data_IF_390299345461
#
_entry.id   IF_390299345461
#
_cell.length_a   1.000
_cell.length_b   1.000
_cell.length_c   1.000
_cell.angle_alpha   90.00
_cell.angle_beta   90.00
_cell.angle_gamma   90.00
#
_symmetry.space_group_name_H-M   'P 1'
#
loop_
_entity.id
_entity.type
_entity.pdbx_description
1 polymer ?
#
# COMPACT_ATOMS: atom_id res chain seq x y z
N UNK A 1 -19.76 25.38 -18.94
CA UNK A 1 -19.28 24.51 -17.48
C UNK A 1 -20.60 24.20 -17.27
N UNK A 2 -21.00 22.56 -17.05
CA UNK A 2 -22.07 22.25 -17.23
C UNK A 2 -22.29 21.74 -15.39
N UNK A 3 -23.56 22.03 -14.92
CA UNK A 3 -23.86 22.48 -13.61
C UNK A 3 -24.28 20.86 -13.52
N UNK A 4 -23.14 19.89 -12.95
CA UNK A 4 -23.58 18.76 -12.25
C UNK A 4 -24.66 18.63 -11.03
N UNK A 5 -25.54 17.38 -10.91
CA UNK A 5 -26.38 17.03 -10.24
C UNK A 5 -25.95 17.20 -8.62
N UNK A 6 -26.45 18.03 -7.65
CA UNK A 6 -25.87 17.77 -6.54
C UNK A 6 -25.75 16.52 -5.69
N UNK A 7 -27.13 15.24 -6.25
CA UNK A 7 -26.60 14.35 -5.95
C UNK A 7 -25.51 13.13 -5.91
N UNK A 8 -24.63 13.91 -7.30
CA UNK A 8 -24.02 12.83 -7.57
C UNK A 8 -22.28 13.58 -6.54
N UNK A 9 -21.98 14.71 -6.32
CA UNK A 9 -21.26 15.13 -5.35
C UNK A 9 -21.70 14.54 -3.83
N UNK A 10 -23.17 14.59 -3.67
CA UNK A 10 -23.24 14.25 -2.22
C UNK A 10 -22.72 12.80 -2.26
N UNK A 11 -22.87 12.03 -3.01
CA UNK A 11 -22.22 10.02 -3.14
C UNK A 11 -20.31 10.25 -2.86
N UNK A 12 -19.97 11.36 -3.58
CA UNK A 12 -18.93 11.20 -3.33
C UNK A 12 -17.91 11.61 -2.34
N UNK A 13 -18.68 12.27 -1.51
CA UNK A 13 -18.35 13.11 -0.02
C UNK A 13 -18.90 11.61 1.10
N UNK A 14 -19.89 11.12 0.90
CA UNK A 14 -19.96 9.50 1.65
C UNK A 14 -19.14 8.40 1.16
N UNK A 15 -18.67 8.46 0.09
CA UNK A 15 -17.56 7.70 -0.30
C UNK A 15 -16.06 8.00 0.08
N UNK A 16 -15.55 9.04 0.26
CA UNK A 16 -14.51 9.96 0.88
C UNK A 16 -14.63 9.77 2.11
N UNK A 17 -15.44 9.83 2.78
CA UNK A 17 -15.60 9.92 4.78
C UNK A 17 -15.67 7.98 4.45
N UNK A 18 -16.28 7.33 3.96
CA UNK A 18 -15.99 5.90 4.35
C UNK A 18 -14.24 5.34 4.19
N UNK A 19 -13.81 5.71 3.15
CA UNK A 19 -12.47 5.61 2.55
C UNK A 19 -11.08 6.75 3.57
N UNK A 20 -11.73 7.53 4.19
CA UNK A 20 -10.75 7.99 5.40
C UNK A 20 -10.96 6.79 6.85
N UNK A 21 -12.81 6.82 6.97
CA UNK A 21 -12.71 5.86 8.34
C UNK A 21 -12.21 4.45 8.10
N UNK A 22 -11.76 3.94 6.51
CA UNK A 22 -11.57 2.65 6.57
C UNK A 22 -9.58 3.09 6.30
N UNK A 23 -8.83 4.16 5.64
CA UNK A 23 -8.11 4.24 6.00
C UNK A 23 -7.18 4.44 7.14
N UNK A 24 -8.03 5.28 8.30
CA UNK A 24 -7.43 5.58 9.56
C UNK A 24 -7.82 4.23 10.48
N UNK A 25 -8.33 3.69 10.18
CA UNK A 25 -8.69 1.84 10.66
C UNK A 25 -7.52 0.91 10.77
N UNK A 26 -7.12 0.90 8.96
CA UNK A 26 -6.09 0.27 8.62
C UNK A 26 -4.57 0.54 9.22
N UNK A 27 -4.38 1.92 9.35
CA UNK A 27 -3.47 2.61 10.02
C UNK A 27 -3.57 2.21 11.54
N UNK A 28 -4.52 2.21 11.82
CA UNK A 28 -4.38 2.38 13.51
C UNK A 28 -4.53 0.44 13.67
N UNK A 29 -5.07 0.23 12.85
CA UNK A 29 -4.75 -2.02 13.07
C UNK A 29 -3.27 -2.15 13.05
N UNK A 30 -2.53 -1.30 12.05
CA UNK A 30 -1.25 -1.59 12.09
C UNK A 30 -0.07 -1.71 12.96
N UNK A 31 -0.48 -0.12 13.30
CA UNK A 31 0.04 0.58 14.53
C UNK A 31 0.05 -0.36 15.72
N UNK A 32 -1.03 -0.86 16.01
CA UNK A 32 -1.44 -1.62 16.98
C UNK A 32 -1.11 -3.32 16.83
N UNK A 33 -0.77 -3.87 15.72
CA UNK A 33 -0.02 -5.03 16.00
C UNK A 33 1.15 -5.10 15.72
N UNK A 34 2.06 -3.69 15.63
CA UNK A 34 3.56 -3.59 15.36
C UNK A 34 3.55 -3.43 17.02
N UNK A 35 2.86 -3.22 17.37
CA UNK A 35 3.16 -2.76 19.14
C UNK A 35 3.30 -3.96 19.85
N UNK A 36 2.08 -4.73 19.33
CA UNK A 36 1.48 -6.26 20.27
C UNK A 36 2.47 -7.70 19.44
N UNK A 37 2.63 -7.79 18.47
CA UNK A 37 3.13 -8.82 17.78
C UNK A 37 4.13 -9.00 17.76
N UNK A 38 5.04 -10.35 18.68
CA UNK A 38 6.33 -10.93 18.84
C UNK A 38 7.36 -10.39 17.71
N UNK A 39 8.38 -10.11 17.97
CA UNK A 39 9.62 -10.15 17.74
C UNK A 39 10.41 -11.40 17.02
N UNK A 40 9.83 -12.57 17.23
CA UNK A 40 10.06 -13.83 16.54
C UNK A 40 9.23 -13.95 15.04
N UNK A 41 10.48 -13.85 14.07
CA UNK A 41 10.29 -14.23 12.79
C UNK A 41 9.64 -15.28 12.85
N UNK A 42 8.64 -14.89 12.07
CA UNK A 42 8.03 -16.25 11.70
C UNK A 42 8.24 -17.15 10.85
N UNK A 43 8.23 -18.52 10.96
CA UNK A 43 9.35 -19.54 10.08
C UNK A 43 8.41 -19.79 9.05
N UNK A 44 8.73 -19.32 8.14
CA UNK A 44 8.86 -19.48 6.50
C UNK A 44 9.49 -20.23 5.79
N UNK A 45 9.03 -21.43 5.63
CA UNK A 45 10.08 -22.02 4.45
C UNK A 45 10.65 -21.50 3.57
N UNK A 46 9.99 -20.55 3.04
CA UNK A 46 10.66 -20.07 1.62
C UNK A 46 11.67 -18.46 2.26
N UNK A 47 11.82 -18.29 3.48
CA UNK A 47 12.63 -17.28 4.36
C UNK A 47 13.69 -18.26 4.63
N UNK A 48 13.86 -19.30 4.35
CA UNK A 48 14.80 -19.96 4.70
C UNK A 48 15.23 -20.21 3.61
N UNK A 49 15.15 -20.28 2.53
CA UNK A 49 15.40 -20.65 0.87
C UNK A 49 15.69 -19.36 0.36
N UNK A 50 15.48 -18.19 0.63
CA UNK A 50 15.39 -17.02 -0.41
C UNK A 50 15.50 -16.10 1.11
N UNK A 51 16.79 -15.37 0.72
CA UNK A 51 17.30 -14.47 1.50
C UNK A 51 16.73 -13.07 1.28
N UNK A 52 16.97 -12.63 2.35
CA UNK A 52 16.06 -11.05 2.73
C UNK A 52 16.20 -9.84 1.28
N UNK A 53 15.59 -9.65 0.73
CA UNK A 53 15.70 -8.83 -0.29
C UNK A 53 16.02 -7.11 0.30
N UNK A 54 16.97 -6.21 0.62
CA UNK A 54 16.72 -5.24 1.06
C UNK A 54 16.43 -4.11 0.12
N UNK A 55 16.78 -4.30 -0.91
CA UNK A 55 16.07 -3.57 -2.44
C UNK A 55 14.74 -3.69 -2.74
N UNK A 56 14.06 -4.45 -2.18
CA UNK A 56 12.75 -4.68 -2.80
C UNK A 56 11.51 -3.91 -1.89
N UNK A 57 11.94 -3.32 -0.93
CA UNK A 57 11.24 -2.15 -0.34
C UNK A 57 11.36 -0.48 -1.17
N UNK A 58 12.59 -0.46 -1.13
CA UNK A 58 12.83 0.73 -2.08
C UNK A 58 12.10 0.57 -3.69
N UNK A 59 12.14 -0.28 -4.00
CA UNK A 59 10.99 -0.67 -6.03
C UNK A 59 9.96 -0.48 -5.55
N UNK A 60 9.24 -1.27 -4.59
CA UNK A 60 8.03 -1.20 -4.00
C UNK A 60 7.85 0.07 -4.19
N UNK A 61 8.28 1.34 -3.42
CA UNK A 61 7.96 2.76 -3.18
C UNK A 61 7.92 3.14 -4.26
N UNK A 62 9.09 3.29 -5.24
CA UNK A 62 9.40 3.23 -6.41
C UNK A 62 7.79 3.44 -7.80
N UNK A 63 7.66 1.84 -7.10
CA UNK A 63 6.53 1.53 -8.22
C UNK A 63 5.17 1.83 -8.09
N UNK A 64 4.72 2.00 -6.76
CA UNK A 64 3.70 2.39 -6.08
C UNK A 64 3.33 4.11 -6.67
N UNK A 65 4.58 4.80 -6.43
CA UNK A 65 4.85 6.52 -6.76
C UNK A 65 4.15 6.51 -8.20
N UNK A 66 5.11 5.58 -9.10
CA UNK A 66 4.81 5.71 -10.12
C UNK A 66 3.36 5.30 -10.83
N UNK A 67 2.77 4.06 -10.36
CA UNK A 67 1.27 4.07 -10.43
C UNK A 67 0.34 5.09 -10.36
N UNK A 68 0.83 5.84 -8.58
CA UNK A 68 -0.06 6.18 -8.69
C UNK A 68 -0.35 7.69 -9.50
N UNK A 69 1.22 8.11 -10.00
CA UNK A 69 0.95 9.19 -10.43
C UNK A 69 0.78 8.98 -12.08
N UNK A 70 0.49 7.74 -12.53
CA UNK A 70 -0.12 7.89 -13.67
C UNK A 70 -1.99 7.69 -13.30
N UNK A 71 -2.25 7.10 -13.05
CA UNK A 71 -3.65 7.27 -12.05
C UNK A 71 -4.55 8.33 -12.30
N UNK A 72 -3.38 9.27 -11.45
CA UNK A 72 -3.78 10.80 -10.84
C UNK A 72 -3.48 11.72 -12.67
N UNK A 73 -2.80 11.39 -13.34
CA UNK A 73 -2.86 11.74 -14.56
C UNK A 73 -4.10 11.19 -15.41
N UNK A 74 -4.58 10.39 -15.54
CA UNK A 74 -5.35 9.67 -15.80
C UNK A 74 -6.75 10.47 -15.55
N UNK A 75 -6.74 10.41 -14.25
CA UNK A 75 -8.21 11.14 -13.37
C UNK A 75 -8.26 12.71 -13.89
N UNK A 76 -7.00 13.55 -14.35
CA UNK A 76 -7.08 14.62 -14.00
C UNK A 76 -7.35 15.03 -15.99
N UNK A 77 -6.80 14.07 -16.81
CA UNK A 77 -7.63 14.26 -18.30
C UNK A 77 -8.72 13.46 -18.23
N UNK A 78 -9.39 12.72 -17.92
CA UNK A 78 -10.57 12.04 -18.22
C UNK A 78 -11.83 13.04 -17.86
N UNK A 79 -12.97 13.24 -18.79
CA UNK A 79 -13.60 13.67 -18.36
C UNK A 79 -14.99 13.49 -16.90
N UNK A 80 -14.89 12.82 -17.19
CA UNK A 80 -16.23 11.95 -16.16
C UNK A 80 -15.25 11.76 -15.08
N UNK A 81 -14.27 12.57 -14.65
CA UNK A 81 -13.55 12.45 -13.65
C UNK A 81 -13.61 12.02 -12.16
N UNK A 82 -15.10 12.84 -11.64
CA UNK A 82 -15.71 12.39 -10.01
C UNK A 82 -16.54 10.62 -10.55
N UNK A 83 -16.83 9.93 -11.76
CA UNK A 83 -17.37 9.16 -11.19
C UNK A 83 -16.29 7.82 -11.21
N UNK A 84 -15.24 7.98 -11.81
CA UNK A 84 -14.08 7.49 -11.85
C UNK A 84 -13.29 7.60 -10.24
N UNK A 85 -13.03 8.53 -9.93
CA UNK A 85 -13.02 8.93 -8.09
C UNK A 85 -13.86 7.93 -7.44
N UNK A 86 -15.25 8.54 -7.50
CA UNK A 86 -16.26 7.88 -6.56
C UNK A 86 -16.27 6.16 -6.55
N UNK A 87 -15.63 5.52 -8.21
CA UNK A 87 -16.33 4.16 -7.97
C UNK A 87 -14.03 3.89 -7.32
N UNK A 88 -13.06 4.58 -7.54
CA UNK A 88 -12.15 4.18 -7.61
C UNK A 88 -12.11 3.89 -5.79
N UNK A 89 -12.56 4.93 -5.06
CA UNK A 89 -12.35 5.28 -3.70
C UNK A 89 -12.90 4.48 -2.75
N UNK A 90 -14.25 4.26 -3.74
CA UNK A 90 -15.64 2.75 -2.99
C UNK A 90 -14.62 1.56 -2.56
N UNK A 91 -13.83 0.75 -4.11
CA UNK A 91 -13.13 -0.05 -3.99
C UNK A 91 -12.26 0.29 -3.11
N UNK A 92 -11.31 0.64 -2.85
CA UNK A 92 -10.09 1.11 -1.63
C UNK A 92 -10.51 1.08 -0.74
N UNK A 93 -11.54 1.95 -0.29
CA UNK A 93 -11.78 1.59 1.02
C UNK A 93 -12.78 0.69 1.28
N UNK A 94 -13.42 -0.70 0.27
CA UNK A 94 -13.70 -1.84 0.83
C UNK A 94 -12.45 -3.04 1.09
N UNK A 95 -11.02 -2.65 0.21
CA UNK A 95 -10.13 -3.34 0.48
C UNK A 95 -9.21 -2.79 1.43
N UNK A 96 -9.46 -1.61 2.42
CA UNK A 96 -8.94 -1.42 3.33
C UNK A 96 -9.86 -1.68 4.31
N UNK A 97 -10.89 -1.72 4.63
CA UNK A 97 -11.83 -2.32 5.37
C UNK A 97 -11.25 -3.86 5.61
N UNK A 98 -11.54 -4.71 4.62
CA UNK A 98 -10.89 -5.99 4.57
C UNK A 98 -9.38 -6.21 5.35
N UNK A 99 -8.22 -5.47 4.78
CA UNK A 99 -6.97 -5.33 5.17
C UNK A 99 -7.23 -5.26 6.34
N UNK A 100 -8.16 -4.36 7.19
CA UNK A 100 -7.69 -3.94 8.88
C UNK A 100 -8.46 -5.07 9.23
N UNK A 101 -9.86 -5.90 8.81
CA UNK A 101 -10.13 -6.93 10.03
C UNK A 101 -9.04 -8.59 9.47
N UNK A 102 -8.48 -8.41 7.92
CA UNK A 102 -7.56 -9.64 8.49
C UNK A 102 -5.82 -9.50 9.09
N UNK A 103 -5.69 -8.13 9.35
CA UNK A 103 -4.62 -7.74 10.05
C UNK A 103 -5.51 -7.88 11.30
N UNK A 104 -6.48 -7.70 12.19
CA UNK A 104 -6.98 -8.17 13.35
C UNK A 104 -7.00 -9.32 13.95
N UNK A 105 -7.49 -10.04 12.68
CA UNK A 105 -8.16 -11.75 12.98
C UNK A 105 -6.28 -11.84 12.91
N UNK A 106 -5.21 -12.15 12.51
CA UNK A 106 -4.36 -13.18 12.44
C UNK A 106 -3.37 -12.61 13.15
N UNK A 107 -3.11 -11.58 12.90
CA UNK A 107 -1.78 -10.64 14.09
C UNK A 107 -0.20 -11.95 14.03
N UNK A 108 -0.32 -11.75 12.73
CA UNK A 108 1.76 -12.35 12.29
C UNK A 108 2.73 -11.62 12.32
N UNK A 109 3.57 -12.12 12.86
CA UNK A 109 4.87 -11.06 13.22
C UNK A 109 5.27 -10.86 11.97
N UNK A 110 6.09 -10.19 11.57
CA UNK A 110 6.97 -10.11 10.56
C UNK A 110 8.03 -11.44 9.79
N UNK A 111 8.10 -11.80 8.76
CA UNK A 111 9.10 -12.45 8.33
C UNK A 111 10.44 -12.24 8.56
N UNK A 112 10.92 -11.12 8.61
CA UNK A 112 12.20 -10.62 8.63
C UNK A 112 13.20 -11.50 10.07
N UNK A 113 14.47 -12.05 9.50
CA UNK A 113 15.53 -12.65 10.71
C UNK A 113 15.83 -11.84 11.24
N UNK A 114 16.11 -10.22 11.07
CA UNK A 114 16.30 -9.68 12.32
C UNK A 114 15.28 -8.43 12.17
N UNK A 115 14.27 -8.73 12.64
CA UNK A 115 12.85 -7.93 12.74
C UNK A 115 13.50 -6.45 13.66
N UNK A 116 14.77 -6.68 14.61
CA UNK A 116 14.69 -5.21 15.61
C UNK A 116 15.81 -3.98 14.46
N UNK A 117 16.09 -4.90 13.89
CA UNK A 117 17.00 -3.94 12.40
C UNK A 117 16.15 -3.28 11.43
N UNK A 118 15.08 -3.83 11.14
CA UNK A 118 13.95 -3.28 9.78
C UNK A 118 13.16 -2.47 10.69
N UNK A 119 12.35 -3.27 11.92
CA UNK A 119 10.85 -2.41 12.32
C UNK A 119 11.51 -1.59 13.14
N UNK A 120 10.71 -0.19 13.64
CA UNK A 120 10.50 0.55 14.22
C UNK A 120 10.34 -0.02 15.97
N UNK A 121 11.24 0.80 16.83
CA UNK A 121 10.90 0.25 18.13
C UNK A 121 9.60 0.56 18.82
N UNK A 122 9.16 -0.96 19.45
CA UNK A 122 8.02 -1.23 19.91
C UNK A 122 7.77 -0.34 21.31
N UNK A 123 6.57 0.27 21.60
CA UNK A 123 6.30 1.43 22.61
C UNK A 123 6.25 0.21 24.24
N UNK A 124 7.40 0.98 25.04
CA UNK A 124 7.72 0.50 26.35
C UNK A 124 6.05 0.59 26.68
N UNK A 125 5.38 -0.90 27.44
CA UNK A 125 4.24 -1.27 27.91
C UNK A 125 3.84 -0.68 29.29
N UNK A 126 5.10 0.10 29.97
CA UNK A 126 4.32 1.04 30.80
C UNK A 126 4.23 2.47 30.49
N UNK A 127 4.44 3.20 29.00
CA UNK A 127 4.62 3.85 28.48
C UNK A 127 3.49 3.97 27.49
N UNK A 128 2.79 3.02 27.48
CA UNK A 128 1.80 2.85 26.11
C UNK A 128 0.35 3.40 26.66
N UNK A 129 0.54 4.55 26.51
CA UNK A 129 -0.99 5.92 26.74
C UNK A 129 -1.45 5.72 25.66
N UNK A 130 -2.64 6.24 25.65
CA UNK A 130 -3.41 6.42 24.38
C UNK A 130 -3.28 7.58 22.89
N UNK A 131 -2.04 8.49 24.21
CA UNK A 131 -1.94 9.56 23.19
C UNK A 131 -0.61 8.96 22.31
N UNK A 132 0.58 8.12 22.78
CA UNK A 132 1.34 7.70 21.88
C UNK A 132 0.93 6.70 21.53
N UNK A 133 0.03 6.20 20.95
CA UNK A 133 -0.61 5.65 19.76
C UNK A 133 -0.75 6.30 19.18
N UNK A 134 -1.69 7.34 19.42
CA UNK A 134 -2.36 8.28 18.62
C UNK A 134 -1.50 9.06 17.67
N UNK A 135 -0.33 9.64 18.75
CA UNK A 135 0.54 10.10 17.81
C UNK A 135 1.41 9.28 16.56
N UNK A 136 1.43 8.02 16.72
CA UNK A 136 1.96 7.08 15.91
C UNK A 136 0.77 6.73 14.68
N UNK A 137 -0.48 6.82 14.59
CA UNK A 137 -1.47 6.77 13.97
C UNK A 137 -1.40 8.15 13.44
N UNK A 138 -1.10 9.09 13.83
CA UNK A 138 -1.02 10.59 13.18
C UNK A 138 0.16 10.77 12.23
N UNK A 139 1.48 9.91 12.84
CA UNK A 139 2.55 10.67 11.85
C UNK A 139 2.69 9.31 10.74
N UNK A 140 1.62 8.31 11.20
CA UNK A 140 1.54 7.32 9.65
C UNK A 140 0.49 8.01 8.23
N UNK A 141 -0.77 9.07 9.05
CA UNK A 141 -1.82 9.47 8.05
C UNK A 141 -0.99 10.71 7.71
N UNK A 142 0.18 11.60 8.53
CA UNK A 142 0.78 12.42 7.57
C UNK A 142 1.60 12.01 6.26
N UNK A 143 2.28 11.07 6.77
CA UNK A 143 3.41 10.40 5.59
C UNK A 143 2.12 9.68 4.37
N UNK A 144 1.10 10.21 4.60
CA UNK A 144 -0.44 9.04 3.53
C UNK A 144 0.16 7.66 3.12
N UNK A 145 0.45 7.27 4.28
CA UNK A 145 1.30 5.42 4.36
C UNK A 145 2.85 5.35 3.67
N UNK A 146 3.09 6.28 3.06
CA UNK A 146 4.84 6.05 2.51
C UNK A 146 5.76 5.67 3.83
N UNK A 147 6.62 4.81 3.83
CA UNK A 147 8.16 4.88 4.87
C UNK A 147 8.86 5.46 3.71
N UNK A 148 9.83 6.13 4.84
CA UNK A 148 10.52 7.02 4.99
C UNK A 148 11.86 5.73 4.43
N UNK A 149 12.63 6.13 3.45
CA UNK A 149 13.77 5.70 3.13
C UNK A 149 14.64 5.25 3.87
N UNK A 150 14.83 6.22 4.70
CA UNK A 150 16.16 6.32 6.70
C UNK A 150 15.39 5.91 7.48
N UNK A 151 13.77 5.88 7.57
CA UNK A 151 13.09 5.18 8.95
C UNK A 151 13.47 3.99 8.86
N UNK A 152 13.26 3.31 10.08
CA UNK A 152 12.84 1.79 9.97
C UNK A 152 11.27 1.76 9.54
N UNK A 153 10.88 0.70 9.53
CA UNK A 153 9.40 0.40 8.68
C UNK A 153 8.38 0.25 9.95
N UNK A 154 7.23 0.17 9.87
CA UNK A 154 6.02 -0.32 10.46
C UNK A 154 5.88 -1.72 10.24
N UNK A 155 6.61 -3.05 11.10
CA UNK A 155 6.33 -4.12 10.81
C UNK A 155 5.06 -5.00 11.29
N UNK A 156 4.24 -5.80 10.64
CA UNK A 156 3.17 -6.24 11.03
C UNK A 156 1.88 -6.78 10.16
N UNK A 157 2.64 -6.31 8.87
CA UNK A 157 1.47 -6.52 7.53
C UNK A 157 1.92 -7.35 6.68
N UNK A 158 2.75 -8.53 6.98
CA UNK A 158 3.04 -9.52 6.07
C UNK A 158 2.08 -10.46 4.69
N UNK A 159 0.90 -10.45 5.59
CA UNK A 159 -0.09 -11.16 4.72
C UNK A 159 -0.63 -10.13 3.36
N UNK A 160 -0.67 -9.01 3.67
CA UNK A 160 -1.49 -7.73 3.31
C UNK A 160 -0.73 -6.46 2.93
N UNK A 161 -0.02 -5.90 2.26
CA UNK A 161 -0.14 -4.53 2.11
C UNK A 161 0.14 -3.77 1.04
N UNK A 162 0.13 -2.78 1.81
CA UNK A 162 -0.90 -1.50 1.12
C UNK A 162 -0.17 -0.81 -0.31
N UNK A 163 1.03 -1.12 -0.12
CA UNK A 163 1.75 -1.17 -1.84
C UNK A 163 1.14 -1.79 -2.56
N UNK A 164 1.25 -2.58 -2.53
CA UNK A 164 0.38 -3.68 -3.21
C UNK A 164 -1.62 -3.81 -3.45
N UNK A 165 -2.07 -3.12 -2.83
CA UNK A 165 -3.37 -2.45 -3.40
C UNK A 165 -3.67 -1.07 -4.13
N UNK A 166 -2.37 -0.88 -3.82
CA UNK A 166 -2.40 0.82 -4.89
C UNK A 166 -1.66 0.34 -6.03
N UNK A 167 -1.15 -0.61 -5.94
CA UNK A 167 -0.32 -0.63 -7.46
C UNK A 167 -0.97 -1.63 -8.25
N UNK A 168 -2.28 -2.42 -8.21
CA UNK A 168 -3.14 -3.17 -7.96
C UNK A 168 -4.65 -2.33 -8.64
N UNK A 169 -4.86 -1.51 -7.71
CA UNK A 169 -5.90 -1.10 -8.00
C UNK A 169 -6.00 0.40 -9.28
N UNK A 170 -4.44 0.96 -9.30
CA UNK A 170 -4.19 2.18 -10.13
C UNK A 170 -3.98 1.23 -11.27
N UNK A 171 -3.13 -0.01 -11.41
CA UNK A 171 -3.26 -0.62 -13.14
C UNK A 171 -4.35 -0.91 -13.48
N UNK A 172 -5.31 -1.89 -12.90
CA UNK A 172 -6.87 -2.04 -13.26
C UNK A 172 -7.80 -1.03 -13.08
N UNK A 173 -7.69 0.49 -12.90
CA UNK A 173 -8.19 1.57 -12.74
C UNK A 173 -8.00 2.01 -13.86
N UNK A 174 -6.35 2.12 -14.52
CA UNK A 174 -6.00 2.50 -15.64
C UNK A 174 -6.36 1.99 -16.80
N UNK A 175 -6.23 0.55 -16.85
CA UNK A 175 -6.65 -0.55 -17.97
C UNK A 175 -8.15 -0.38 -18.16
N UNK A 176 -8.78 -0.26 -17.61
CA UNK A 176 -10.62 -0.01 -17.29
C UNK A 176 -10.62 1.23 -17.87
N UNK A 177 -10.31 2.43 -18.01
CA UNK A 177 -10.58 4.26 -18.64
C UNK A 177 -10.00 4.26 -19.24
N UNK A 178 -8.72 3.57 -19.83
CA UNK A 178 -7.85 3.94 -20.94
C UNK A 178 -8.92 3.85 -22.17
N UNK A 179 -8.94 4.55 -23.47
CA UNK A 179 -9.51 4.30 -24.17
C UNK A 179 -9.04 3.34 -25.19
N UNK A 180 -9.32 2.12 -25.72
CA UNK A 180 -9.66 1.44 -26.97
C UNK A 180 -8.73 1.08 -27.91
N UNK A 181 -8.72 2.74 -28.39
CA UNK A 181 -7.38 3.70 -29.38
C UNK A 181 -6.23 3.34 -29.08
N UNK A 182 -5.83 3.42 -27.67
CA UNK A 182 -3.96 3.84 -27.32
C UNK A 182 -3.83 2.57 -26.93
N UNK A 183 -4.27 1.04 -28.00
CA UNK A 183 -3.51 -0.14 -27.31
C UNK A 183 -2.04 -0.27 -27.00
N UNK A 184 -1.16 0.68 -27.80
CA UNK A 184 0.09 0.93 -27.23
C UNK A 184 0.25 1.22 -25.78
N UNK A 185 -0.37 2.22 -25.33
CA UNK A 185 -0.30 3.08 -23.89
C UNK A 185 -0.62 2.12 -22.85
N UNK A 186 -1.82 1.22 -23.36
CA UNK A 186 -2.71 -0.20 -22.35
C UNK A 186 -1.34 -1.07 -22.74
N UNK A 187 -0.55 -1.63 -23.05
CA UNK A 187 0.25 -2.95 -23.13
C UNK A 187 1.59 -2.11 -22.85
N UNK A 188 2.12 -0.95 -23.02
CA UNK A 188 3.22 -0.24 -22.09
C UNK A 188 2.86 -0.23 -20.74
N UNK A 189 1.60 -0.57 -20.38
CA UNK A 189 1.24 -0.48 -18.73
C UNK A 189 1.33 -1.54 -18.40
N UNK A 190 0.39 -2.16 -19.18
CA UNK A 190 0.82 -3.58 -18.94
C UNK A 190 2.27 -4.29 -18.55
N UNK A 191 2.79 -4.06 -19.76
CA UNK A 191 3.96 -4.79 -20.03
C UNK A 191 5.26 -4.17 -19.25
N UNK A 192 5.06 -2.86 -18.64
CA UNK A 192 5.87 -2.04 -17.72
C UNK A 192 5.60 -2.75 -16.27
N UNK A 193 4.32 -2.75 -15.83
CA UNK A 193 4.21 -3.55 -15.04
C UNK A 193 4.19 -4.82 -15.09
N UNK A 194 4.40 -5.40 -15.85
CA UNK A 194 4.85 -7.21 -15.91
C UNK A 194 6.54 -6.96 -16.18
N UNK A 195 7.11 -6.17 -16.97
CA UNK A 195 8.21 -5.96 -17.31
C UNK A 195 9.26 -5.36 -15.48
N UNK A 196 8.45 -5.01 -14.79
CA UNK A 196 8.92 -4.64 -13.54
C UNK A 196 8.98 -6.41 -12.50
N UNK A 197 7.97 -6.95 -12.27
CA UNK A 197 7.95 -8.03 -11.91
C UNK A 197 9.25 -9.10 -12.82
N UNK A 198 9.77 -8.91 -13.62
CA UNK A 198 10.40 -9.15 -14.55
C UNK A 198 11.87 -8.41 -14.22
N UNK A 199 12.18 -7.58 -13.84
CA UNK A 199 13.33 -6.98 -13.70
C UNK A 199 13.40 -7.20 -12.01
N UNK A 200 12.89 -7.36 -11.23
CA UNK A 200 13.00 -7.85 -10.13
C UNK A 200 13.29 -9.60 -10.04
N UNK A 201 13.17 -10.35 -10.61
CA UNK A 201 14.00 -11.20 -11.14
C UNK A 201 14.97 -11.12 -11.78
N UNK A 202 15.71 -10.44 -12.59
CA UNK A 202 16.76 -9.57 -12.74
C UNK A 202 17.48 -9.27 -12.51
N UNK A 203 17.25 -8.61 -11.21
CA UNK A 203 18.09 -8.26 -10.31
C UNK A 203 18.50 -9.02 -9.71
N UNK A 204 17.91 -9.94 -8.75
CA UNK A 204 18.50 -11.31 -8.32
C UNK A 204 19.17 -12.29 -8.70
N UNK A 205 19.15 -12.10 -10.01
CA UNK A 205 20.40 -12.84 -10.40
C UNK A 205 21.70 -12.25 -11.01
N UNK A 206 21.68 -11.08 -10.50
CA UNK A 206 23.08 -9.79 -11.01
C UNK A 206 23.83 -10.27 -9.32
N UNK A 207 22.59 -9.80 -8.42
CA UNK A 207 23.45 -10.15 -6.98
C UNK A 207 23.51 -11.36 -6.26
N UNK A 208 23.31 -12.69 -7.04
CA UNK A 208 23.82 -13.64 -6.61
C UNK A 208 24.97 -14.14 -7.66
N UNK A 209 25.26 -13.43 -8.63
CA UNK A 209 26.59 -13.48 -9.14
C UNK A 209 27.95 -12.54 -9.01
N UNK A 210 27.58 -11.63 -7.99
CA UNK A 210 28.16 -9.85 -7.54
C UNK A 210 29.09 -10.25 -6.40
N UNK A 211 29.34 -12.02 -5.94
CA UNK A 211 30.09 -12.37 -5.07
C UNK A 211 31.11 -12.66 -5.15
#
# INVERSE_FOLDING_TARGET
MSSRSPSETHKLLVVIIFLVFAAFSNWAALAYIHDFVGREALPDIIFGIVSEQKWALKVGDAMVMLCVTFLVLLVFFHQERLILLRRTFFIVGCLYTMRTISLLCTQLPSGYVNNNSQCRARMNRSSMSWDSLALRILQQTIKLGFQDVDDKMLCGDLLFSGHTISMVISSLTIGYYLPHSHKSLRFTMASRSLQVCAMGINMDRNDMYGG
#
